data_IF_975441364218
#
_entry.id   IF_975441364218
#
_cell.length_a   1.000
_cell.length_b   1.000
_cell.length_c   1.000
_cell.angle_alpha   90.00
_cell.angle_beta   90.00
_cell.angle_gamma   90.00
#
_symmetry.space_group_name_H-M   'P 1'
#
loop_
_entity.id
_entity.type
_entity.pdbx_description
1 polymer ?
#
# COMPACT_ATOMS: atom_id res chain seq x y z
N UNK A 1 1.60 10.47 5.37
CA UNK A 1 2.00 10.50 6.88
C UNK A 1 2.85 8.88 6.77
N UNK A 2 4.26 8.80 7.61
CA UNK A 2 5.19 7.56 7.61
C UNK A 2 4.28 6.42 8.34
N UNK A 3 4.07 5.72 7.54
CA UNK A 3 3.93 3.66 8.17
C UNK A 3 4.84 3.49 8.17
N UNK A 4 5.81 3.56 9.73
CA UNK A 4 6.53 2.88 10.26
C UNK A 4 6.38 2.76 11.46
N UNK A 5 7.16 1.67 12.13
CA UNK A 5 7.48 1.07 13.52
C UNK A 5 7.96 2.72 14.28
N UNK A 6 7.03 2.64 15.87
CA UNK A 6 7.30 3.93 16.44
C UNK A 6 6.50 5.08 15.80
N UNK A 7 6.24 5.64 14.69
CA UNK A 7 4.92 6.70 14.53
C UNK A 7 3.92 6.53 15.13
N UNK A 8 3.34 7.66 16.10
CA UNK A 8 2.33 7.32 16.89
C UNK A 8 0.79 8.32 16.31
N UNK A 9 1.23 8.93 14.82
CA UNK A 9 0.46 9.76 14.13
C UNK A 9 -0.87 9.31 14.20
N UNK A 10 -1.72 9.58 14.34
CA UNK A 10 -3.31 9.34 13.78
C UNK A 10 -3.57 9.49 12.26
N UNK A 11 -3.90 8.56 11.74
CA UNK A 11 -4.39 8.92 10.71
C UNK A 11 -5.63 9.32 10.65
N UNK A 12 -6.01 10.60 9.18
CA UNK A 12 -7.11 11.42 9.49
C UNK A 12 -7.26 11.13 7.93
N UNK A 13 -8.71 11.37 7.53
CA UNK A 13 -9.34 11.46 6.82
C UNK A 13 -8.87 12.91 5.60
N UNK A 14 -8.21 12.25 4.48
CA UNK A 14 -7.75 12.62 3.11
C UNK A 14 -6.44 12.60 2.86
N UNK A 15 -5.41 12.16 4.12
CA UNK A 15 -4.18 11.73 4.40
C UNK A 15 -4.13 10.27 3.28
N UNK A 16 -3.28 10.65 2.51
CA UNK A 16 -2.66 10.00 1.53
C UNK A 16 -1.47 8.94 1.78
N UNK A 17 -0.82 7.50 1.37
CA UNK A 17 -0.28 6.95 1.57
C UNK A 17 -0.09 5.74 0.95
N UNK A 18 1.12 5.14 0.90
CA UNK A 18 1.40 3.57 -0.03
C UNK A 18 1.36 2.47 1.20
N UNK A 19 0.81 1.91 0.53
CA UNK A 19 0.80 0.13 1.16
C UNK A 19 1.85 -0.48 0.42
N UNK A 20 2.75 -1.13 0.60
CA UNK A 20 4.04 -0.85 -0.09
C UNK A 20 4.78 -2.41 0.72
N UNK A 21 4.17 -3.81 1.62
CA UNK A 21 5.08 -4.29 1.59
C UNK A 21 6.31 -5.04 0.87
N UNK A 22 7.31 -5.25 1.09
CA UNK A 22 8.33 -5.90 0.39
C UNK A 22 8.60 -7.04 0.98
N UNK A 23 9.28 -8.16 0.28
CA UNK A 23 9.59 -9.59 0.51
C UNK A 23 10.93 -9.51 -0.27
N UNK A 24 12.41 -9.97 0.62
CA UNK A 24 13.18 -10.29 -0.59
C UNK A 24 14.44 -11.01 -0.15
N UNK A 25 14.61 -12.03 -0.71
CA UNK A 25 15.62 -12.94 -0.37
C UNK A 25 16.76 -12.94 -1.41
N UNK A 26 18.07 -12.61 -0.38
CA UNK A 26 19.05 -12.41 -1.05
C UNK A 26 19.54 -13.52 -2.22
N UNK A 27 20.20 -12.51 -2.78
CA UNK A 27 20.95 -13.78 -3.97
C UNK A 27 19.77 -13.85 -5.16
N UNK A 28 18.43 -14.08 -4.92
CA UNK A 28 17.22 -14.55 -5.74
C UNK A 28 16.71 -13.50 -6.45
N UNK A 29 15.69 -13.04 -5.95
CA UNK A 29 14.75 -11.66 -5.93
C UNK A 29 13.81 -11.40 -4.87
N UNK A 30 13.13 -10.28 -5.01
CA UNK A 30 12.21 -10.02 -4.04
C UNK A 30 11.15 -9.38 -4.97
N UNK A 31 10.25 -9.39 -4.23
CA UNK A 31 9.16 -9.02 -4.48
C UNK A 31 8.14 -7.60 -3.54
N UNK A 32 7.83 -7.18 -4.39
CA UNK A 32 6.51 -5.81 -3.50
C UNK A 32 5.47 -5.28 -4.58
N UNK A 33 4.13 -5.67 -3.42
CA UNK A 33 2.93 -4.98 -4.08
C UNK A 33 2.62 -3.67 -3.02
N UNK A 34 2.39 -2.64 -4.08
CA UNK A 34 2.31 -1.29 -3.84
C UNK A 34 0.88 -0.70 -4.47
N UNK A 35 0.09 0.08 -3.37
CA UNK A 35 -1.09 0.45 -3.69
C UNK A 35 -1.29 1.99 -3.35
N UNK A 36 -1.75 3.12 -3.74
CA UNK A 36 -1.87 4.35 -3.03
C UNK A 36 -3.51 4.07 -2.09
N UNK A 37 -3.36 4.45 -1.10
CA UNK A 37 -4.26 4.50 -0.30
C UNK A 37 -5.20 6.02 -0.22
N UNK A 38 -5.94 6.19 -0.05
CA UNK A 38 -6.49 7.42 0.61
C UNK A 38 -7.28 6.89 1.92
N UNK A 39 -7.59 7.83 3.17
CA UNK A 39 -8.33 7.68 3.98
C UNK A 39 -9.56 8.49 3.72
N UNK A 40 -10.72 7.74 4.18
CA UNK A 40 -11.80 8.42 3.82
C UNK A 40 -12.75 8.27 5.23
N UNK A 41 -13.79 8.64 5.66
CA UNK A 41 -14.79 8.98 6.48
C UNK A 41 -15.19 6.97 7.05
N UNK A 42 -15.15 6.40 5.70
CA UNK A 42 -15.41 4.91 6.07
C UNK A 42 -14.69 3.80 6.54
N UNK A 43 -13.14 4.39 6.60
CA UNK A 43 -12.12 3.58 6.48
C UNK A 43 -10.90 4.38 5.27
N UNK A 44 -10.59 3.05 4.44
CA UNK A 44 -9.68 3.40 3.59
C UNK A 44 -10.63 3.00 2.07
N UNK A 45 -9.53 3.91 1.14
CA UNK A 45 -10.25 3.35 -0.10
C UNK A 45 -8.52 3.20 -0.92
N UNK A 46 -8.82 1.71 -1.85
CA UNK A 46 -7.60 1.76 -2.73
C UNK A 46 -8.04 2.52 -3.82
N UNK A 47 -6.67 3.83 -4.17
CA UNK A 47 -6.89 4.24 -5.64
C UNK A 47 -6.02 2.67 -6.62
N UNK A 48 -6.24 2.34 -7.37
CA UNK A 48 -6.28 1.66 -8.54
C UNK A 48 -6.80 1.51 -9.33
N UNK A 49 -5.91 1.24 -10.50
CA UNK A 49 -6.39 0.82 -11.52
C UNK A 49 -5.96 -0.70 -11.87
N UNK A 50 -7.40 -1.25 -12.53
CA UNK A 50 -7.06 -3.01 -12.83
C UNK A 50 -6.23 -3.96 -12.21
N UNK A 51 -6.48 -4.64 -11.45
CA UNK A 51 -5.83 -5.85 -10.48
C UNK A 51 -5.50 -6.71 -11.61
N UNK A 52 -6.36 -6.94 -12.53
CA UNK A 52 -6.35 -8.44 -13.69
C UNK A 52 -5.47 -8.95 -14.51
N UNK A 53 -3.87 -8.34 -13.99
CA UNK A 53 -2.74 -8.80 -14.44
C UNK A 53 -2.59 -10.24 -14.91
N UNK A 54 -3.50 -11.12 -13.76
CA UNK A 54 -3.63 -12.27 -14.11
C UNK A 54 -4.71 -13.29 -14.96
N UNK A 55 -5.34 -12.38 -15.42
CA UNK A 55 -7.25 -12.84 -15.85
C UNK A 55 -6.92 -13.16 -17.35
N UNK A 56 -5.34 -12.17 -17.85
CA UNK A 56 -5.15 -12.37 -19.50
C UNK A 56 -3.97 -12.76 -19.85
N UNK A 57 -3.58 -14.03 -19.60
CA UNK A 57 -2.74 -15.16 -20.15
C UNK A 57 -3.72 -16.53 -20.09
#
# INVERSE_FOLDING_TARGET
>A
PYIVKGNKELLRRGNVHTDEPGIYLPGKFGIRIEDDVIITEKGERIVEFDRRFWEKS
#
